data_IF_760223262744
#
_entry.id   IF_760223262744
#
_cell.length_a   1.000
_cell.length_b   1.000
_cell.length_c   1.000
_cell.angle_alpha   90.00
_cell.angle_beta   90.00
_cell.angle_gamma   90.00
#
_symmetry.space_group_name_H-M   'P 1'
#
loop_
_entity.id
_entity.type
_entity.pdbx_description
1 polymer ?
#
# COMPACT_ATOMS: atom_id res chain seq x y z
N UNK A 1 13.49 39.79 16.14
CA UNK A 1 12.78 38.82 16.27
C UNK A 1 12.86 37.98 14.72
N UNK A 2 12.26 36.82 13.73
CA UNK A 2 12.25 36.75 12.76
C UNK A 2 10.91 36.14 12.25
N UNK A 3 10.26 36.79 12.78
CA UNK A 3 8.65 36.82 12.48
C UNK A 3 7.70 35.53 12.35
N UNK A 4 8.38 34.25 12.93
CA UNK A 4 7.88 32.85 13.01
C UNK A 4 7.17 32.87 14.87
N UNK A 5 6.21 32.23 14.83
CA UNK A 5 5.28 32.41 16.41
C UNK A 5 6.07 30.66 16.17
N UNK A 6 6.64 30.53 17.53
CA UNK A 6 7.21 28.91 18.12
C UNK A 6 6.06 28.58 19.09
N UNK A 7 5.29 27.55 19.05
CA UNK A 7 4.71 26.81 20.26
C UNK A 7 5.43 25.84 20.87
N UNK A 8 4.88 25.26 21.59
CA UNK A 8 5.50 23.69 22.38
C UNK A 8 6.44 23.29 21.67
N UNK A 9 7.78 23.23 22.76
CA UNK A 9 9.09 22.38 22.25
C UNK A 9 10.08 23.23 20.92
N UNK A 10 9.65 24.34 21.29
CA UNK A 10 10.51 25.42 20.43
C UNK A 10 10.14 25.30 19.03
N UNK A 11 9.27 24.09 18.73
CA UNK A 11 8.51 23.84 17.31
C UNK A 11 7.95 25.08 16.37
N UNK A 12 7.86 25.60 15.36
CA UNK A 12 7.14 26.65 14.61
C UNK A 12 5.78 25.95 14.20
N UNK A 13 4.86 27.32 14.66
CA UNK A 13 3.63 26.93 14.22
C UNK A 13 3.47 26.53 12.62
N UNK A 14 2.71 25.36 12.57
CA UNK A 14 2.61 25.16 10.99
C UNK A 14 1.12 24.88 10.37
N UNK A 15 0.64 25.40 9.51
CA UNK A 15 -0.72 24.91 8.91
C UNK A 15 -0.41 23.43 8.40
N UNK A 16 -1.21 22.26 9.43
CA UNK A 16 -1.16 20.86 8.53
C UNK A 16 -1.13 20.95 7.22
N UNK A 17 -1.99 21.51 6.45
CA UNK A 17 -2.44 21.09 5.29
C UNK A 17 -1.08 21.66 4.25
N UNK A 18 -1.12 23.21 4.43
CA UNK A 18 -0.29 23.50 3.37
C UNK A 18 1.22 23.94 4.06
N UNK A 19 1.72 23.15 4.57
CA UNK A 19 2.74 23.19 5.14
C UNK A 19 3.41 24.67 5.91
N UNK A 20 2.75 25.96 5.84
CA UNK A 20 3.07 27.47 5.45
C UNK A 20 2.99 27.58 6.90
N UNK A 21 4.26 28.44 7.53
CA UNK A 21 4.20 29.23 9.09
C UNK A 21 3.37 30.06 9.16
N UNK A 22 3.50 30.62 10.43
CA UNK A 22 3.09 32.15 10.46
C UNK A 22 3.21 33.50 9.55
N UNK A 23 4.80 33.03 9.22
CA UNK A 23 5.64 33.98 8.48
C UNK A 23 5.41 33.27 7.17
N UNK A 24 4.41 34.19 6.29
CA UNK A 24 4.06 33.85 4.70
C UNK A 24 5.32 33.96 4.04
N UNK A 25 5.45 33.05 3.19
CA UNK A 25 6.33 32.36 1.97
C UNK A 25 7.50 31.91 2.68
N UNK A 26 7.41 31.12 4.57
CA UNK A 26 8.63 30.04 4.71
C UNK A 26 7.47 29.00 5.16
N UNK A 27 7.73 27.71 4.77
CA UNK A 27 7.42 26.66 5.11
C UNK A 27 8.19 25.85 5.72
N UNK A 28 8.06 24.51 6.06
CA UNK A 28 8.54 23.42 7.25
C UNK A 28 7.81 22.04 6.63
N UNK A 29 8.70 21.13 6.72
CA UNK A 29 8.33 19.66 6.56
C UNK A 29 9.43 18.95 7.62
N UNK A 30 8.64 17.56 7.81
CA UNK A 30 9.63 16.59 8.70
C UNK A 30 9.50 17.01 9.31
N UNK A 31 10.33 16.82 10.78
CA UNK A 31 10.88 16.73 12.13
C UNK A 31 10.56 18.41 12.70
N UNK A 32 11.36 18.71 11.59
CA UNK A 32 11.15 20.26 12.17
C UNK A 32 9.38 20.99 12.03
N UNK A 33 8.55 20.46 11.63
CA UNK A 33 7.27 20.38 11.26
C UNK A 33 6.15 20.40 12.22
N UNK A 34 6.64 19.09 13.06
CA UNK A 34 5.09 18.83 13.87
C UNK A 34 5.75 17.25 14.48
N UNK A 35 6.99 17.52 15.14
CA UNK A 35 7.95 16.69 15.90
C UNK A 35 8.26 15.41 14.96
N UNK A 36 9.08 14.51 15.64
CA UNK A 36 9.56 13.32 15.30
C UNK A 36 8.66 12.28 14.76
N UNK A 37 8.91 12.22 13.36
CA UNK A 37 8.03 10.89 13.01
C UNK A 37 8.91 9.69 12.18
N UNK A 38 8.25 9.07 11.46
CA UNK A 38 8.94 7.91 10.61
C UNK A 38 9.35 8.69 9.69
N UNK A 39 10.58 8.55 9.01
CA UNK A 39 11.28 8.77 7.58
C UNK A 39 10.01 8.84 6.44
N UNK A 40 9.05 8.11 6.17
CA UNK A 40 8.11 7.85 4.95
C UNK A 40 6.88 9.45 5.33
N UNK A 41 6.56 9.90 6.67
CA UNK A 41 6.16 11.14 7.04
C UNK A 41 7.29 11.93 6.51
N UNK A 42 8.34 11.85 6.68
CA UNK A 42 8.94 13.38 6.75
C UNK A 42 9.83 13.57 4.57
N UNK A 43 9.46 12.34 3.87
CA UNK A 43 9.15 12.52 2.60
C UNK A 43 8.27 13.27 2.14
N UNK A 44 6.93 12.54 2.90
CA UNK A 44 5.44 12.93 2.11
C UNK A 44 5.50 14.58 2.89
N UNK A 45 5.69 14.98 3.85
CA UNK A 45 5.76 16.41 4.04
C UNK A 45 6.52 17.10 3.01
N UNK A 46 7.81 16.91 2.51
CA UNK A 46 8.59 17.21 1.86
C UNK A 46 7.82 17.74 0.54
N UNK A 47 7.14 16.83 -0.64
CA UNK A 47 6.49 16.41 -1.09
C UNK A 47 4.95 17.53 -1.06
N UNK A 48 4.06 17.78 -0.05
CA UNK A 48 3.56 18.23 0.19
C UNK A 48 3.46 19.90 0.57
N UNK A 49 4.33 20.33 1.27
CA UNK A 49 5.63 21.08 1.18
C UNK A 49 5.74 21.84 -0.03
N UNK A 50 6.57 20.94 -1.43
CA UNK A 50 7.13 21.58 -2.35
C UNK A 50 6.12 22.02 -3.24
N UNK A 51 4.46 21.26 -3.33
CA UNK A 51 3.35 22.10 -3.76
C UNK A 51 2.88 22.89 -3.24
N UNK A 52 2.82 23.58 -2.01
CA UNK A 52 2.67 24.75 -0.93
C UNK A 52 3.78 25.99 -1.83
N UNK A 53 4.63 25.78 -1.74
CA UNK A 53 6.05 26.18 -2.04
C UNK A 53 5.58 27.06 -3.77
N UNK A 54 5.43 25.73 -5.28
CA UNK A 54 5.22 26.25 -6.12
C UNK A 54 3.79 26.92 -6.26
N UNK A 55 2.88 26.94 -5.12
CA UNK A 55 1.81 27.30 -5.60
C UNK A 55 1.53 29.07 -5.25
N UNK A 56 2.58 29.05 -4.24
CA UNK A 56 2.77 30.38 -3.59
C UNK A 56 3.73 31.33 -4.24
N UNK A 57 4.65 30.40 -5.16
CA UNK A 57 5.50 31.46 -5.83
C UNK A 57 4.66 31.45 -7.76
N UNK A 58 3.79 30.54 -7.59
CA UNK A 58 3.13 31.62 -9.01
C UNK A 58 1.84 32.84 -8.14
N UNK A 59 1.78 33.11 -7.14
CA UNK A 59 0.92 34.03 -6.48
C UNK A 59 -0.68 33.19 -6.23
N UNK A 60 -1.00 31.82 -6.56
CA UNK A 60 -1.59 31.10 -6.48
C UNK A 60 -2.42 30.37 -5.05
N UNK A 61 -3.61 30.57 -4.80
CA UNK A 61 -4.22 30.31 -3.51
C UNK A 61 -3.70 28.35 -3.40
N UNK A 62 -2.93 28.94 -2.00
CA UNK A 62 -2.37 27.69 -1.58
C UNK A 62 -3.03 26.38 -1.16
N UNK A 63 -4.62 26.62 -0.51
CA UNK A 63 -5.49 26.00 -0.14
C UNK A 63 -6.58 25.49 -1.34
N UNK A 64 -6.72 26.13 -1.91
CA UNK A 64 -7.76 25.93 -2.93
C UNK A 64 -7.01 25.72 -4.02
N UNK A 65 -6.24 25.64 -4.80
CA UNK A 65 -5.69 25.34 -6.24
C UNK A 65 -4.53 24.30 -6.05
N UNK A 66 -4.50 23.75 -4.50
CA UNK A 66 -3.52 22.25 -4.58
C UNK A 66 -4.37 21.25 -5.36
N UNK A 67 -3.66 20.14 -6.12
CA UNK A 67 -3.82 19.06 -6.84
C UNK A 67 -4.41 17.73 -5.86
N UNK A 68 -5.16 17.13 -5.63
CA UNK A 68 -5.53 16.26 -5.67
C UNK A 68 -4.72 14.94 -5.88
N UNK A 69 -4.10 13.70 -5.35
CA UNK A 69 -3.15 12.88 -5.53
C UNK A 69 -4.35 12.26 -6.70
N UNK A 70 -4.01 11.22 -7.82
CA UNK A 70 -4.67 10.03 -8.57
C UNK A 70 -4.06 9.04 -8.10
N UNK A 71 -5.49 8.29 -8.27
CA UNK A 71 -4.96 6.72 -8.81
C UNK A 71 -5.70 5.84 -9.51
N UNK A 72 -4.95 4.93 -10.18
CA UNK A 72 -5.24 4.05 -11.02
C UNK A 72 -5.16 2.73 -11.07
N UNK A 73 -6.18 2.04 -11.48
CA UNK A 73 -5.88 0.21 -11.27
C UNK A 73 -6.02 0.07 -12.62
N UNK A 74 -4.76 -1.07 -12.94
CA UNK A 74 -4.94 -1.63 -14.64
C UNK A 74 -4.42 -3.38 -14.78
N UNK A 75 -5.39 -4.06 -15.03
CA UNK A 75 -5.54 -5.38 -15.39
C UNK A 75 -3.66 -5.62 -15.41
N UNK A 76 -3.26 -6.59 -14.44
CA UNK A 76 -1.80 -7.27 -15.08
C UNK A 76 -1.98 -8.77 -15.86
N UNK A 77 -3.35 -8.70 -16.67
CA UNK A 77 -3.49 -9.49 -17.09
C UNK A 77 -3.11 -9.69 -17.93
N UNK A 78 -2.07 -10.50 -19.28
CA UNK A 78 -1.70 -10.81 -20.16
C UNK A 78 -2.49 -11.74 -21.28
N UNK A 79 -3.14 -12.38 -21.17
CA UNK A 79 -4.00 -13.32 -21.60
C UNK A 79 -5.10 -14.44 -20.04
N UNK A 80 -5.58 -15.51 -20.39
CA UNK A 80 -6.82 -16.06 -19.34
C UNK A 80 -5.94 -16.49 -18.42
N UNK A 81 -4.48 -17.47 -18.90
CA UNK A 81 -3.59 -18.11 -18.09
C UNK A 81 -2.27 -17.33 -17.50
N UNK A 82 -2.02 -16.18 -18.54
CA UNK A 82 -0.69 -15.64 -18.65
C UNK A 82 -0.77 -14.18 -17.67
N UNK A 83 0.45 -13.82 -17.30
CA UNK A 83 0.42 -12.88 -16.06
C UNK A 83 1.46 -12.03 -16.59
N UNK A 84 2.04 -10.82 -16.26
CA UNK A 84 3.05 -9.41 -16.21
C UNK A 84 4.00 -10.29 -15.71
N UNK A 85 3.84 -11.45 -14.29
CA UNK A 85 4.29 -11.18 -13.08
C UNK A 85 4.62 -13.10 -12.91
N UNK A 86 5.53 -13.45 -12.08
CA UNK A 86 4.96 -15.15 -11.67
C UNK A 86 3.94 -14.81 -10.38
N UNK A 87 3.38 -15.50 -10.48
CA UNK A 87 2.73 -15.49 -9.21
C UNK A 87 2.26 -16.89 -8.29
N UNK A 88 3.33 -16.98 -7.45
CA UNK A 88 3.66 -18.49 -6.43
C UNK A 88 3.88 -18.44 -5.35
N UNK A 89 3.02 -18.90 -3.87
CA UNK A 89 3.07 -18.65 -2.64
C UNK A 89 4.44 -19.17 -2.21
N UNK A 90 5.41 -18.89 -1.25
CA UNK A 90 6.58 -19.79 -0.60
C UNK A 90 5.95 -20.51 0.17
N UNK A 91 5.70 -21.33 0.78
CA UNK A 91 5.49 -22.08 2.20
C UNK A 91 6.94 -21.85 3.26
N UNK A 92 8.09 -21.61 2.70
CA UNK A 92 9.00 -21.61 3.15
C UNK A 92 9.66 -19.98 4.31
N UNK A 93 9.64 -20.45 5.64
CA UNK A 93 9.57 -19.26 6.53
C UNK A 93 10.27 -18.63 6.51
N UNK A 94 10.40 -16.94 6.14
CA UNK A 94 11.59 -15.67 5.92
C UNK A 94 12.71 -16.16 6.71
N UNK A 95 13.76 -16.34 5.87
CA UNK A 95 15.26 -16.59 6.22
C UNK A 95 15.80 -15.33 7.19
N UNK A 96 15.91 -15.09 8.31
CA UNK A 96 16.47 -14.15 9.23
C UNK A 96 17.84 -13.99 8.62
N UNK A 97 17.89 -12.33 8.37
CA UNK A 97 18.92 -11.40 7.82
C UNK A 97 20.40 -12.31 8.66
N UNK A 98 21.43 -12.50 7.83
CA UNK A 98 22.91 -13.15 8.96
C UNK A 98 22.88 -11.96 9.32
N UNK A 99 23.45 -12.58 10.62
CA UNK A 99 23.77 -10.95 11.83
C UNK A 99 25.45 -11.53 12.60
N UNK A 100 26.11 -10.60 12.70
CA UNK A 100 27.33 -11.18 13.21
C UNK A 100 27.38 -11.72 14.50
N UNK A 101 27.80 -12.04 15.34
CA UNK A 101 27.88 -12.66 16.72
C UNK A 101 28.09 -11.14 17.17
N UNK A 102 27.03 -11.42 18.29
CA UNK A 102 26.70 -10.37 19.82
C UNK A 102 27.81 -9.55 20.80
N UNK A 103 28.67 -10.85 20.38
CA UNK A 103 30.02 -10.80 21.43
C UNK A 103 30.63 -9.85 20.37
N UNK A 104 30.70 -9.84 18.90
CA UNK A 104 31.77 -8.81 18.39
C UNK A 104 30.78 -7.81 18.20
N UNK A 105 29.39 -7.41 17.83
CA UNK A 105 29.02 -6.30 17.72
C UNK A 105 29.07 -5.37 19.32
N UNK A 106 29.02 -6.00 20.41
CA UNK A 106 28.90 -5.34 21.76
C UNK A 106 30.32 -5.23 21.91
N UNK A 107 31.43 -5.00 21.42
CA UNK A 107 32.80 -4.75 21.21
C UNK A 107 33.21 -3.74 20.46
N UNK A 108 32.41 -3.68 19.05
CA UNK A 108 32.74 -2.81 18.30
C UNK A 108 31.98 -2.04 18.17
N UNK A 109 31.55 -1.14 18.21
CA UNK A 109 30.32 0.23 17.84
C UNK A 109 30.94 0.34 15.98
N UNK A 110 31.46 0.17 15.56
CA UNK A 110 31.78 0.27 14.33
C UNK A 110 31.24 -0.97 13.05
N UNK A 111 31.06 -2.06 13.91
CA UNK A 111 31.15 -3.18 12.97
C UNK A 111 29.37 -2.88 13.08
N UNK A 112 29.16 -3.39 11.15
CA UNK A 112 27.62 -3.69 10.79
C UNK A 112 27.14 -5.01 11.08
N UNK A 113 26.66 -4.58 12.04
CA UNK A 113 25.64 -6.20 12.59
C UNK A 113 24.65 -7.09 11.66
N UNK A 114 23.92 -6.37 10.84
CA UNK A 114 23.39 -6.72 9.64
C UNK A 114 24.43 -7.23 8.18
N UNK A 115 24.89 -8.19 8.36
CA UNK A 115 25.54 -8.51 7.24
C UNK A 115 25.04 -8.41 5.99
N UNK A 116 23.75 -8.79 5.81
CA UNK A 116 22.72 -8.87 4.71
C UNK A 116 22.72 -10.42 3.76
N UNK A 117 22.16 -10.67 2.93
CA UNK A 117 22.37 -11.70 2.03
C UNK A 117 23.35 -11.73 1.38
N UNK A 118 24.04 -12.78 1.06
CA UNK A 118 25.04 -13.56 -0.17
C UNK A 118 23.46 -13.41 -1.02
N UNK A 119 24.66 -13.48 -2.24
CA UNK A 119 23.66 -12.90 -3.72
C UNK A 119 22.82 -13.99 -4.36
N UNK A 120 22.88 -14.86 -4.33
CA UNK A 120 22.28 -16.18 -3.92
C UNK A 120 20.60 -16.25 -3.70
N UNK A 121 20.90 -15.91 -2.09
CA UNK A 121 19.96 -15.93 -0.97
C UNK A 121 19.06 -14.64 -1.28
N UNK A 122 19.90 -13.27 -1.48
CA UNK A 122 18.73 -12.17 -2.04
C UNK A 122 18.22 -12.45 -2.81
N UNK A 123 18.50 -13.37 -4.27
CA UNK A 123 17.80 -13.44 -5.56
C UNK A 123 16.73 -14.10 -4.81
N UNK A 124 16.70 -14.96 -4.35
CA UNK A 124 15.78 -16.26 -3.65
C UNK A 124 14.82 -15.52 -3.29
N UNK A 125 15.41 -14.58 -2.11
CA UNK A 125 14.16 -13.57 -1.41
C UNK A 125 13.23 -12.68 -2.40
N UNK A 126 14.26 -12.38 -3.21
CA UNK A 126 13.62 -11.30 -4.11
C UNK A 126 12.24 -11.92 -4.91
N UNK A 127 12.61 -13.45 -5.56
CA UNK A 127 11.51 -14.06 -5.98
C UNK A 127 10.52 -14.63 -5.38
N UNK A 128 10.70 -14.31 -4.05
CA UNK A 128 9.22 -14.23 -3.23
C UNK A 128 8.06 -13.21 -3.18
N UNK A 129 8.53 -11.97 -4.28
CA UNK A 129 7.83 -10.71 -3.48
C UNK A 129 5.92 -11.05 -4.09
N UNK A 130 5.04 -10.59 -2.96
CA UNK A 130 4.11 -10.97 -2.87
C UNK A 130 3.20 -9.92 -3.86
N UNK A 131 3.88 -9.13 -4.34
CA UNK A 131 3.66 -8.03 -5.17
C UNK A 131 2.44 -7.38 -4.69
N UNK A 132 2.51 -6.76 -3.65
CA UNK A 132 1.82 -5.90 -2.84
C UNK A 132 1.31 -4.22 -3.89
N UNK A 133 1.70 -4.24 -5.22
CA UNK A 133 1.10 -2.82 -5.81
C UNK A 133 0.12 -3.95 -6.60
N UNK A 134 -0.11 -4.89 -6.76
CA UNK A 134 -1.73 -5.38 -6.91
C UNK A 134 -2.18 -6.28 -6.23
N UNK A 135 -3.77 -5.93 -6.55
CA UNK A 135 -4.93 -5.76 -6.38
C UNK A 135 -5.94 -7.02 -5.88
N UNK A 136 -6.47 -8.01 -5.57
CA UNK A 136 -7.05 -8.66 -6.00
C UNK A 136 -9.09 -8.10 -6.02
N UNK A 137 -9.22 -7.73 -7.34
CA UNK A 137 -10.70 -7.37 -7.69
C UNK A 137 -11.34 -8.46 -8.50
N UNK A 138 -13.06 -8.02 -7.59
CA UNK A 138 -13.81 -8.74 -7.57
C UNK A 138 -14.66 -8.11 -8.80
N UNK A 139 -15.32 -8.86 -9.88
CA UNK A 139 -16.64 -8.44 -10.57
C UNK A 139 -17.43 -8.97 -10.56
N UNK A 140 -18.73 -8.97 -9.53
CA UNK A 140 -19.79 -10.07 -9.50
C UNK A 140 -20.60 -10.13 -10.52
N UNK A 141 -20.71 -9.69 -11.50
CA UNK A 141 -21.33 -9.59 -12.71
C UNK A 141 -21.01 -10.76 -13.74
N UNK A 142 -19.91 -11.49 -13.19
CA UNK A 142 -19.00 -12.03 -14.37
C UNK A 142 -18.71 -13.56 -13.29
N UNK A 143 -19.56 -13.28 -11.72
CA UNK A 143 -19.39 -14.41 -11.29
C UNK A 143 -20.24 -15.64 -11.51
N UNK A 144 -19.78 -16.75 -11.55
CA UNK A 144 -21.08 -18.27 -11.93
C UNK A 144 -21.07 -19.45 -10.51
N UNK A 145 -20.47 -18.30 -9.21
CA UNK A 145 -20.87 -19.52 -8.20
C UNK A 145 -20.15 -21.04 -8.63
N UNK A 146 -19.06 -20.82 -8.92
CA UNK A 146 -18.63 -22.03 -9.03
C UNK A 146 -17.64 -22.79 -8.26
N UNK A 147 -17.64 -21.60 -6.97
CA UNK A 147 -16.48 -21.86 -5.74
C UNK A 147 -14.86 -22.37 -5.74
N UNK A 148 -14.46 -22.97 -7.39
CA UNK A 148 -13.39 -22.72 -7.60
C UNK A 148 -12.33 -21.75 -6.52
N UNK A 149 -12.02 -20.20 -6.72
CA UNK A 149 -11.65 -19.21 -6.09
C UNK A 149 -11.58 -19.88 -4.52
N UNK A 150 -12.57 -20.04 -4.07
CA UNK A 150 -12.97 -20.49 -2.37
C UNK A 150 -11.49 -21.84 -2.57
N UNK A 151 -12.13 -23.08 -3.17
CA UNK A 151 -10.97 -24.11 -3.11
C UNK A 151 -9.78 -23.55 -3.50
N UNK A 152 -9.02 -23.05 -4.31
CA UNK A 152 -7.76 -22.72 -4.75
C UNK A 152 -7.00 -21.71 -3.39
N UNK A 153 -7.48 -21.08 -2.68
CA UNK A 153 -7.22 -20.27 -1.86
C UNK A 153 -6.15 -20.98 -1.01
N UNK A 154 -5.09 -20.92 -0.41
CA UNK A 154 -4.18 -21.46 0.21
C UNK A 154 -4.39 -20.92 1.71
N UNK A 155 -4.85 -20.01 1.88
CA UNK A 155 -5.46 -19.35 3.17
C UNK A 155 -6.73 -19.52 3.77
N UNK A 156 -7.82 -19.69 2.98
CA UNK A 156 -9.02 -20.08 3.44
C UNK A 156 -10.16 -18.40 3.43
N UNK A 157 -9.42 -17.16 2.56
CA UNK A 157 -10.04 -15.63 2.95
C UNK A 157 -11.07 -15.79 1.97
N UNK A 158 -11.10 -16.40 0.75
CA UNK A 158 -12.66 -16.10 -0.03
C UNK A 158 -13.97 -17.13 0.47
N UNK A 159 -14.88 -16.04 0.70
CA UNK A 159 -16.08 -17.06 0.89
C UNK A 159 -17.24 -16.62 0.49
N UNK A 160 -17.98 -18.14 0.27
CA UNK A 160 -19.54 -17.59 -0.64
C UNK A 160 -20.26 -17.89 -0.01
N UNK A 161 -21.44 -16.82 0.65
CA UNK A 161 -22.54 -17.13 2.40
C UNK A 161 -23.35 -16.26 1.80
N UNK A 162 -24.57 -16.56 2.70
CA UNK A 162 -25.58 -15.48 3.08
C UNK A 162 -25.26 -14.48 3.25
N UNK A 163 -25.87 -13.03 3.11
CA UNK A 163 -24.89 -12.17 3.64
C UNK A 163 -25.99 -11.68 5.22
N UNK A 164 -25.82 -10.64 6.00
CA UNK A 164 -25.79 -10.66 7.38
C UNK A 164 -24.99 -9.60 7.73
N UNK A 165 -25.20 -8.93 9.42
CA UNK A 165 -24.90 -8.60 10.32
C UNK A 165 -23.25 -8.62 10.09
N UNK A 166 -21.97 -7.60 9.99
CA UNK A 166 -20.34 -8.23 9.96
C UNK A 166 -20.23 -9.40 11.43
N UNK A 167 -21.04 -9.37 12.39
CA UNK A 167 -20.47 -10.26 13.57
C UNK A 167 -20.64 -11.68 13.40
N UNK A 168 -22.12 -11.96 12.88
CA UNK A 168 -22.69 -13.10 12.26
C UNK A 168 -21.78 -13.46 10.83
N UNK A 169 -21.50 -12.83 10.37
CA UNK A 169 -20.74 -13.25 9.16
C UNK A 169 -19.27 -13.22 9.13
N UNK A 170 -18.68 -12.72 10.13
CA UNK A 170 -17.20 -12.70 10.57
C UNK A 170 -17.20 -14.54 10.70
N UNK A 171 -17.97 -14.69 12.01
CA UNK A 171 -17.73 -16.23 12.35
C UNK A 171 -18.23 -17.17 11.79
N UNK A 172 -19.13 -17.18 10.75
CA UNK A 172 -19.30 -17.86 9.62
C UNK A 172 -18.65 -18.41 8.64
N UNK A 173 -17.48 -17.87 8.40
CA UNK A 173 -16.67 -17.78 7.16
C UNK A 173 -15.72 -18.90 7.50
N UNK A 174 -15.40 -19.44 6.57
CA UNK A 174 -14.26 -20.95 6.84
C UNK A 174 -13.72 -20.84 7.92
N UNK A 175 -12.78 -19.68 7.90
CA UNK A 175 -11.84 -19.52 8.47
C UNK A 175 -12.25 -18.08 9.65
N UNK A 176 -12.56 -17.93 10.78
CA UNK A 176 -13.55 -16.98 11.54
C UNK A 176 -12.39 -15.68 11.65
N UNK A 177 -13.04 -14.60 11.17
CA UNK A 177 -12.16 -13.42 10.59
C UNK A 177 -12.35 -12.48 12.21
N UNK A 178 -11.55 -12.56 13.21
CA UNK A 178 -11.43 -12.29 14.35
C UNK A 178 -10.92 -10.76 14.41
N UNK A 179 -9.61 -10.52 13.30
CA UNK A 179 -9.77 -9.06 13.51
C UNK A 179 -10.86 -7.79 13.13
N UNK A 180 -11.24 -7.00 14.02
CA UNK A 180 -12.21 -6.24 13.63
C UNK A 180 -11.80 -4.55 12.74
N UNK A 181 -10.43 -4.67 13.51
CA UNK A 181 -9.67 -3.04 12.43
C UNK A 181 -9.29 -3.45 11.18
N UNK A 182 -9.59 -4.52 10.61
CA UNK A 182 -9.45 -4.67 9.27
C UNK A 182 -11.13 -5.45 8.79
N UNK A 183 -11.05 -4.49 7.87
CA UNK A 183 -12.26 -4.39 6.80
C UNK A 183 -12.61 -5.62 6.26
N UNK A 184 -13.96 -6.53 6.22
CA UNK A 184 -14.09 -6.92 5.25
C UNK A 184 -14.52 -6.66 3.35
N UNK A 185 -14.25 -7.24 3.10
CA UNK A 185 -14.52 -7.07 1.52
C UNK A 185 -15.45 -7.98 0.82
N UNK A 186 -16.61 -7.42 1.01
CA UNK A 186 -18.03 -7.81 0.63
C UNK A 186 -18.04 -7.63 -0.61
N UNK A 187 -18.65 -8.30 -1.53
CA UNK A 187 -19.49 -8.17 -2.91
C UNK A 187 -20.89 -7.68 -2.43
N UNK A 188 -21.41 -7.08 -3.51
CA UNK A 188 -23.03 -6.90 -3.62
C UNK A 188 -23.57 -7.83 -4.16
N UNK A 189 -25.40 -8.77 -3.70
CA UNK A 189 -25.88 -9.79 -3.79
C UNK A 189 -25.37 -10.45 -5.75
N UNK A 190 -24.82 -11.26 -5.29
CA UNK A 190 -24.95 -12.71 -6.26
C UNK A 190 -25.79 -13.32 -7.39
N UNK A 191 -25.88 -13.87 -7.95
CA UNK A 191 -27.36 -14.78 -8.61
C UNK A 191 -28.32 -15.40 -8.16
N UNK A 192 -27.40 -16.24 -6.95
CA UNK A 192 -28.11 -16.62 -5.65
C UNK A 192 -28.82 -16.52 -4.78
N UNK A 193 -28.21 -14.59 -4.60
CA UNK A 193 -28.79 -14.16 -3.13
C UNK A 193 -27.59 -14.21 -2.57
N UNK A 194 -26.27 -14.96 -2.28
CA UNK A 194 -25.36 -15.16 -1.64
C UNK A 194 -24.67 -14.06 -1.74
N UNK A 195 -23.48 -13.60 -0.87
CA UNK A 195 -22.37 -12.67 -1.57
C UNK A 195 -21.30 -13.06 -0.89
N UNK A 196 -19.82 -12.67 -1.77
CA UNK A 196 -18.34 -12.96 -1.99
C UNK A 196 -18.39 -12.11 -0.63
N UNK A 197 -17.65 -13.28 0.35
CA UNK A 197 -16.48 -12.32 1.20
C UNK A 197 -15.37 -12.53 1.25
N UNK A 198 -14.32 -11.66 1.50
CA UNK A 198 -13.06 -11.83 1.52
C UNK A 198 -12.59 -11.30 3.13
N UNK A 199 -11.77 -11.88 3.33
CA UNK A 199 -10.74 -11.55 4.82
C UNK A 199 -9.63 -11.10 3.97
N UNK A 200 -9.30 -10.09 4.37
CA UNK A 200 -8.32 -9.36 3.62
C UNK A 200 -6.93 -9.26 5.32
N UNK A 201 -6.85 -9.58 6.02
CA UNK A 201 -6.47 -9.60 7.21
C UNK A 201 -5.31 -10.42 6.81
N UNK A 202 -5.85 -11.62 5.85
CA UNK A 202 -4.87 -13.24 6.43
C UNK A 202 -4.61 -13.24 4.55
N UNK A 203 -5.17 -12.18 3.76
CA UNK A 203 -5.12 -12.90 2.17
C UNK A 203 -3.67 -12.26 2.02
N UNK A 204 -3.08 -13.18 1.19
CA UNK A 204 -1.42 -12.92 0.68
C UNK A 204 -1.31 -12.46 -0.67
N UNK A 205 -2.43 -12.23 -1.77
CA UNK A 205 -2.25 -11.64 -2.57
C UNK A 205 -1.64 -12.46 -3.84
N UNK A 206 -1.49 -13.64 -3.39
CA UNK A 206 -1.33 -14.60 -4.45
C UNK A 206 -1.77 -14.70 -5.32
N UNK A 207 -2.80 -14.22 -5.98
CA UNK A 207 -3.93 -14.33 -7.78
C UNK A 207 -4.35 -15.70 -7.93
N UNK A 208 -3.84 -16.78 -7.16
CA UNK A 208 -4.18 -17.97 -7.53
C UNK A 208 -5.79 -18.34 -7.67
N UNK A 209 -6.54 -16.93 -6.82
CA UNK A 209 -8.17 -17.16 -7.64
C UNK A 209 -8.28 -16.18 -8.92
N UNK A 210 -7.41 -15.64 -9.11
CA UNK A 210 -7.89 -15.12 -10.60
C UNK A 210 -7.23 -15.90 -11.77
N UNK A 211 -6.21 -16.68 -11.28
CA UNK A 211 -5.65 -18.20 -12.04
C UNK A 211 -6.99 -18.90 -12.41
N UNK A 212 -7.30 -19.41 -11.16
CA UNK A 212 -8.25 -20.69 -11.02
C UNK A 212 -9.63 -20.23 -12.23
N UNK A 213 -10.25 -18.52 -11.53
CA UNK A 213 -11.40 -18.15 -12.40
C UNK A 213 -11.46 -18.69 -13.76
N UNK A 214 -12.90 -19.57 -14.15
CA UNK A 214 -13.05 -19.44 -15.33
C UNK A 214 -13.87 -18.61 -16.47
N UNK A 215 -14.11 -17.49 -15.35
CA UNK A 215 -15.08 -16.40 -15.74
C UNK A 215 -14.12 -14.98 -15.89
N UNK A 216 -12.93 -15.05 -15.43
CA UNK A 216 -12.65 -13.85 -14.99
C UNK A 216 -13.01 -12.63 -14.26
N UNK A 217 -14.09 -13.36 -13.39
CA UNK A 217 -14.72 -12.57 -12.04
C UNK A 217 -13.74 -11.95 -11.12
N UNK A 218 -12.67 -12.67 -11.14
CA UNK A 218 -10.97 -12.18 -9.87
C UNK A 218 -10.19 -11.57 -11.43
N UNK A 219 -9.76 -10.50 -11.37
CA UNK A 219 -8.72 -9.80 -11.54
C UNK A 219 -7.31 -9.74 -10.63
N UNK A 220 -6.73 -9.34 -10.96
CA UNK A 220 -5.22 -9.18 -10.39
C UNK A 220 -4.74 -6.96 -10.79
N UNK A 221 -5.19 -6.45 -10.46
CA UNK A 221 -5.12 -5.25 -10.77
C UNK A 221 -3.93 -4.27 -10.30
N UNK A 222 -2.81 -3.67 -10.94
CA UNK A 222 -1.39 -2.92 -10.99
C UNK A 222 -2.71 -1.67 -10.02
N UNK A 223 -1.83 -1.23 -8.71
CA UNK A 223 -2.49 0.30 -8.23
C UNK A 223 -1.08 1.16 -8.39
N UNK A 224 -1.66 1.94 -9.24
CA UNK A 224 -0.44 3.09 -9.43
C UNK A 224 -1.17 4.29 -8.91
N UNK A 225 -0.09 4.78 -7.83
CA UNK A 225 -0.57 6.31 -6.94
C UNK A 225 0.41 7.51 -7.73
N UNK A 226 -0.38 8.17 -8.11
CA UNK A 226 0.52 9.49 -9.10
C UNK A 226 0.09 10.70 -7.64
N UNK A 227 1.27 11.07 -7.36
CA UNK A 227 1.14 12.27 -6.21
C UNK A 227 0.06 13.67 -7.04
N UNK A 228 -0.29 14.50 -6.64
CA UNK A 228 -0.84 15.64 -6.87
C UNK A 228 0.70 16.41 -7.02
N UNK A 229 1.11 17.21 -8.25
CA UNK A 229 1.85 18.06 -8.85
C UNK A 229 1.25 19.21 -9.12
N UNK A 230 2.02 20.54 -9.11
CA UNK A 230 1.42 21.57 -9.59
C UNK A 230 2.15 21.88 -10.90
N UNK A 231 3.04 20.90 -11.30
CA UNK A 231 3.54 21.03 -12.87
C UNK A 231 2.41 20.60 -14.07
N UNK A 232 2.27 21.37 -14.96
CA UNK A 232 1.42 20.93 -16.19
C UNK A 232 1.23 19.64 -16.90
N UNK A 233 -0.18 19.21 -17.01
CA UNK A 233 0.07 18.14 -17.94
C UNK A 233 0.46 17.76 -19.04
N UNK A 234 1.38 16.83 -18.58
CA UNK A 234 2.48 16.68 -19.59
C UNK A 234 3.97 16.74 -19.48
N UNK A 235 4.39 17.06 -17.92
CA UNK A 235 5.74 17.51 -17.48
C UNK A 235 5.56 16.65 -16.49
N UNK A 236 4.43 15.82 -16.10
CA UNK A 236 4.73 15.21 -14.93
C UNK A 236 5.66 13.69 -15.18
N UNK A 237 6.74 14.21 -14.89
CA UNK A 237 7.74 12.65 -14.37
C UNK A 237 6.94 11.72 -13.76
N UNK A 238 6.78 10.87 -14.20
CA UNK A 238 6.59 9.48 -13.64
C UNK A 238 7.73 8.98 -13.22
N UNK A 239 7.83 9.46 -11.98
CA UNK A 239 8.87 8.67 -10.71
C UNK A 239 8.38 7.24 -11.23
N UNK A 240 8.77 6.32 -12.15
CA UNK A 240 8.99 5.18 -12.49
C UNK A 240 9.91 5.39 -11.67
N UNK A 241 10.31 5.34 -10.25
CA UNK A 241 11.50 4.89 -9.71
C UNK A 241 11.51 3.22 -9.91
N UNK A 242 12.04 3.10 -11.03
CA UNK A 242 12.79 2.39 -11.64
C UNK A 242 14.08 2.07 -10.30
N UNK A 243 13.55 1.03 -9.34
CA UNK A 243 15.13 0.63 -8.59
C UNK A 243 15.54 -0.19 -9.51
N UNK A 244 16.27 -0.37 -10.29
CA UNK A 244 17.06 -1.05 -11.50
C UNK A 244 17.86 -2.09 -10.98
#
# INVERSE_FOLDING_TARGET
DIGIEFGDWSMPKVDKETFMSTRPGVFFGGDAAFGPKNIIWAVAHGHQAAISIDLYCQGKDVKKERPAPASSLASQKMGIHEWSYTNDYSAVRRLHVPHVKNEIAVKHLKVEVELGYDPAQALKEARRCLNCDVQTVFTPKLCIECDACMDICPVDCINFTVNGPEPELRSRLRVPAMNKTQDLYVSGALKTGRVMVKDEDVCIHCGLCAERCPTGAWDMQKFVYLEGQTCKKGQAFSYQAYIR
#
